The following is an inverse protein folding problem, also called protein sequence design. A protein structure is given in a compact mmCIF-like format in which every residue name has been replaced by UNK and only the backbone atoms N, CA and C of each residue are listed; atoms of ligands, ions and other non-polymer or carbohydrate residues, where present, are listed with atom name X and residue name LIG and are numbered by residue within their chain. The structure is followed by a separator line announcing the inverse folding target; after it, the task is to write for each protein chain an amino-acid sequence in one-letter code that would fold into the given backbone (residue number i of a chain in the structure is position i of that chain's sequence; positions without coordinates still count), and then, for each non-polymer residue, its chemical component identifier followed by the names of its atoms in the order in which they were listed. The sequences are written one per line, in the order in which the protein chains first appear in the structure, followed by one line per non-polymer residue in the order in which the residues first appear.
data_IF_981533851708
#
_entry.id   IF_981533851708
#
_cell.length_a   1.000
_cell.length_b   1.000
_cell.length_c   1.000
_cell.angle_alpha   90.00
_cell.angle_beta   90.00
_cell.angle_gamma   90.00
#
_symmetry.space_group_name_H-M   'P 1'
#
loop_
_entity.id
_entity.type
_entity.pdbx_description
1 polymer ?
#
# COMPACT_ATOMS: atom_id res chain seq x y z
N UNK A 1 -41.00 -40.20 -1.44
CA UNK A 1 -41.29 -38.69 -2.02
C UNK A 1 -40.00 -37.75 -1.31
N UNK A 2 -39.16 -37.43 -2.67
CA UNK A 2 -37.70 -36.49 -2.31
C UNK A 2 -38.13 -35.17 -2.85
N UNK A 3 -38.28 -34.50 -1.05
CA UNK A 3 -38.63 -33.11 -1.16
C UNK A 3 -37.10 -32.71 -1.49
N UNK A 4 -35.83 -32.84 -2.13
CA UNK A 4 -34.47 -32.26 -1.88
C UNK A 4 -34.20 -31.37 -2.44
N UNK A 5 -34.99 -30.85 -3.81
CA UNK A 5 -34.75 -29.68 -4.59
C UNK A 5 -34.45 -28.75 -4.13
N UNK A 6 -35.21 -28.31 -3.54
CA UNK A 6 -35.88 -26.85 -2.78
C UNK A 6 -34.91 -26.22 -2.70
N UNK A 7 -34.28 -26.75 -1.31
CA UNK A 7 -32.94 -26.93 -0.26
C UNK A 7 -31.72 -26.48 -0.99
N UNK A 8 -31.66 -27.14 -2.03
CA UNK A 8 -30.44 -27.05 -3.03
C UNK A 8 -30.54 -25.83 -3.95
N UNK A 9 -31.66 -25.57 -4.62
CA UNK A 9 -31.72 -24.08 -5.17
C UNK A 9 -31.76 -22.63 -4.36
N UNK A 10 -32.44 -23.13 -2.94
CA UNK A 10 -32.21 -21.93 -2.09
C UNK A 10 -30.96 -21.94 -1.40
N UNK A 11 -29.99 -22.51 -1.48
CA UNK A 11 -28.41 -22.17 -1.42
C UNK A 11 -27.50 -21.91 -2.42
N UNK A 12 -27.98 -22.46 -3.53
CA UNK A 12 -27.18 -21.96 -4.74
C UNK A 12 -27.15 -20.93 -4.96
N UNK A 13 -28.77 -20.20 -4.96
CA UNK A 13 -29.32 -18.62 -4.81
C UNK A 13 -28.77 -17.84 -4.02
N UNK A 14 -28.37 -17.94 -2.64
CA UNK A 14 -27.52 -17.55 -1.83
C UNK A 14 -26.58 -17.74 -2.14
N UNK A 15 -25.57 -18.58 -2.43
CA UNK A 15 -24.45 -18.42 -2.87
C UNK A 15 -23.94 -17.34 -4.27
N UNK A 16 -25.05 -17.46 -4.85
CA UNK A 16 -24.73 -16.31 -6.61
C UNK A 16 -25.06 -15.28 -6.37
N UNK A 17 -26.04 -14.64 -4.11
CA UNK A 17 -26.52 -13.43 -4.45
C UNK A 17 -24.96 -12.87 -3.35
N UNK A 18 -24.64 -13.88 -2.40
CA UNK A 18 -23.21 -13.61 -2.07
C UNK A 18 -22.21 -13.51 -2.88
N UNK A 19 -21.92 -13.94 -3.86
CA UNK A 19 -20.57 -13.46 -5.07
C UNK A 19 -20.97 -12.55 -6.15
N UNK A 20 -22.31 -12.20 -6.11
CA UNK A 20 -22.51 -10.38 -6.51
C UNK A 20 -22.45 -9.57 -5.60
N UNK A 21 -22.44 -9.75 -4.29
CA UNK A 21 -22.35 -8.68 -3.17
C UNK A 21 -20.88 -8.39 -3.03
N UNK A 22 -19.95 -9.32 -3.23
CA UNK A 22 -18.48 -9.57 -3.38
C UNK A 22 -17.79 -8.95 -4.56
N UNK A 23 -18.50 -9.21 -5.33
CA UNK A 23 -17.92 -8.57 -6.90
C UNK A 23 -18.62 -7.22 -6.65
N UNK A 24 -19.35 -6.52 -6.36
CA UNK A 24 -19.93 -5.33 -6.69
C UNK A 24 -18.90 -4.54 -5.79
N UNK A 25 -18.57 -5.07 -4.35
CA UNK A 25 -17.50 -4.21 -3.69
C UNK A 25 -16.25 -3.96 -3.88
N UNK A 26 -15.49 -5.24 -5.04
CA UNK A 26 -14.34 -5.16 -5.56
C UNK A 26 -14.15 -4.10 -6.61
N UNK A 27 -15.24 -3.80 -7.25
CA UNK A 27 -15.38 -2.74 -8.39
C UNK A 27 -15.16 -1.36 -7.90
N UNK A 28 -16.08 -1.15 -6.47
CA UNK A 28 -15.98 0.08 -6.07
C UNK A 28 -14.83 1.12 -5.39
N UNK A 29 -13.78 0.10 -5.62
CA UNK A 29 -12.28 1.10 -5.62
C UNK A 29 -11.43 1.75 -6.56
N UNK A 30 -11.55 3.23 -6.11
CA UNK A 30 -10.68 3.99 -7.22
C UNK A 30 -9.30 3.33 -7.18
N UNK A 31 -8.60 3.02 -8.37
CA UNK A 31 -7.21 3.06 -8.34
C UNK A 31 -6.39 3.99 -7.94
N UNK A 32 -5.31 3.54 -6.86
CA UNK A 32 -4.34 4.06 -6.03
C UNK A 32 -3.24 5.23 -7.26
N UNK A 33 -3.14 6.19 -6.62
CA UNK A 33 -2.37 7.31 -7.58
C UNK A 33 -0.86 6.47 -8.07
N UNK A 34 -0.35 6.91 -9.33
CA UNK A 34 0.55 6.33 -9.99
C UNK A 34 1.15 7.47 -10.69
N UNK A 35 2.90 8.01 -10.33
CA UNK A 35 3.32 8.85 -10.95
C UNK A 35 4.62 8.70 -11.52
N UNK A 36 5.52 9.28 -12.54
CA UNK A 36 6.55 8.60 -12.71
C UNK A 36 7.49 9.92 -12.59
N UNK A 37 8.47 9.45 -11.79
CA UNK A 37 9.72 9.85 -11.27
C UNK A 37 10.94 9.96 -12.15
N UNK A 38 11.81 10.66 -12.09
CA UNK A 38 13.29 9.95 -12.67
C UNK A 38 14.17 8.95 -12.74
N UNK A 39 13.57 8.46 -11.36
CA UNK A 39 13.99 6.70 -10.91
C UNK A 39 13.41 5.56 -11.06
N UNK A 40 12.00 6.06 -11.76
CA UNK A 40 10.92 5.14 -12.06
C UNK A 40 9.85 5.50 -11.55
N UNK A 41 8.25 4.43 -11.75
CA UNK A 41 7.41 4.34 -11.64
C UNK A 41 7.05 4.56 -10.00
N UNK A 42 6.06 5.04 -9.16
CA UNK A 42 5.62 5.22 -7.82
C UNK A 42 4.12 4.94 -7.70
N UNK A 43 4.02 4.41 -6.67
CA UNK A 43 2.43 3.77 -6.65
C UNK A 43 2.29 4.80 -5.25
N UNK A 44 1.56 5.41 -4.91
CA UNK A 44 0.67 6.24 -3.79
C UNK A 44 -0.60 5.78 -3.37
N UNK A 45 -1.16 6.10 -2.43
CA UNK A 45 -2.20 5.97 -1.84
C UNK A 45 -3.17 7.41 -1.81
N UNK A 46 -4.46 7.32 -1.97
CA UNK A 46 -5.50 8.28 -1.47
C UNK A 46 -4.95 8.38 0.03
N UNK A 47 -5.37 9.66 0.67
CA UNK A 47 -5.92 10.14 1.84
C UNK A 47 -6.33 11.20 2.38
N UNK A 48 -7.01 11.29 3.85
CA UNK A 48 -7.76 12.42 3.77
C UNK A 48 -7.28 13.11 4.85
N UNK A 49 -6.81 14.39 4.65
CA UNK A 49 -6.69 15.45 5.62
C UNK A 49 -7.33 15.86 6.55
N UNK A 50 -6.87 16.38 7.55
CA UNK A 50 -7.50 16.38 8.81
C UNK A 50 -9.08 17.14 8.74
N UNK A 51 -8.91 17.84 7.68
CA UNK A 51 -10.22 19.03 7.42
C UNK A 51 -10.54 18.25 5.97
N UNK A 52 -10.77 16.99 6.03
CA UNK A 52 -11.49 16.51 4.94
C UNK A 52 -11.36 16.18 3.69
N UNK A 53 -9.98 17.05 3.11
CA UNK A 53 -9.58 17.19 1.71
C UNK A 53 -9.31 15.76 1.19
N UNK A 54 -9.42 15.06 0.17
CA UNK A 54 -8.57 14.32 -0.09
C UNK A 54 -7.24 14.84 -1.05
N UNK A 55 -6.44 13.95 -1.00
CA UNK A 55 -4.95 14.14 -1.76
C UNK A 55 -4.28 12.65 -1.60
N UNK A 56 -3.36 13.17 -2.98
CA UNK A 56 -2.12 11.98 -2.91
C UNK A 56 -1.29 11.88 -2.39
N UNK A 57 -1.20 10.69 -1.39
CA UNK A 57 0.37 10.62 -0.85
C UNK A 57 1.00 9.45 -1.22
N UNK A 58 2.30 9.74 -1.27
CA UNK A 58 3.58 9.04 -1.86
C UNK A 58 4.31 9.30 -0.29
N UNK A 59 5.04 7.77 0.04
CA UNK A 59 5.78 7.95 1.29
C UNK A 59 7.14 7.11 0.95
N UNK A 60 7.94 6.93 1.91
CA UNK A 60 8.87 6.11 1.79
C UNK A 60 9.85 6.02 0.30
N UNK A 61 9.60 7.02 -0.24
CA UNK A 61 10.56 7.19 -1.90
C UNK A 61 12.47 7.70 -1.66
N UNK A 62 12.55 6.36 -2.30
CA UNK A 62 13.80 6.36 -1.40
C UNK A 62 14.99 7.48 -2.74
N UNK A 63 15.65 8.26 -1.88
CA UNK A 63 16.28 9.11 -2.67
C UNK A 63 18.21 9.16 -2.88
N UNK A 64 18.59 8.47 -2.17
CA UNK A 64 19.95 7.93 -1.93
C UNK A 64 20.13 6.97 -1.62
N UNK A 65 21.25 5.86 -2.26
CA UNK A 65 21.59 4.89 -1.55
C UNK A 65 21.83 4.50 0.06
N UNK A 66 21.16 3.44 0.58
CA UNK A 66 20.83 3.24 1.65
C UNK A 66 22.49 3.33 2.23
N UNK A 67 22.93 4.36 3.31
CA UNK A 67 23.66 4.48 3.87
C UNK A 67 24.48 3.06 5.12
N UNK A 68 24.45 1.86 4.65
CA UNK A 68 24.33 0.94 5.80
C UNK A 68 26.42 0.31 4.60
N UNK A 69 27.01 -0.35 5.53
CA UNK A 69 28.23 -0.70 5.34
C UNK A 69 29.49 -0.15 5.06
N UNK A 70 30.08 -0.39 4.07
CA UNK A 70 31.07 0.92 3.98
C UNK A 70 30.38 2.32 3.13
N UNK A 71 29.28 2.38 3.65
CA UNK A 71 29.05 3.74 3.04
C UNK A 71 28.48 4.24 4.39
N UNK A 72 28.42 3.77 5.61
CA UNK A 72 28.12 4.57 6.48
C UNK A 72 29.12 5.70 7.29
N UNK A 73 28.71 6.80 7.53
CA UNK A 73 29.47 7.70 7.45
C UNK A 73 30.19 8.68 6.02
N UNK A 74 29.74 8.18 5.29
CA UNK A 74 29.67 8.62 4.09
C UNK A 74 29.12 9.88 3.41
N UNK A 75 29.08 10.46 2.10
CA UNK A 75 27.77 11.26 1.66
C UNK A 75 26.91 9.98 0.92
N UNK A 76 25.66 10.99 1.01
CA UNK A 76 24.50 10.08 0.19
C UNK A 76 25.04 9.50 -1.10
N UNK A 77 24.99 8.21 -1.81
CA UNK A 77 25.16 8.07 -2.65
C UNK A 77 24.57 8.01 -4.24
N UNK A 78 24.05 8.22 -4.89
CA UNK A 78 23.06 7.85 -6.26
C UNK A 78 22.31 6.78 -6.10
N UNK A 79 21.35 6.65 -6.18
CA UNK A 79 20.54 5.68 -6.12
C UNK A 79 20.28 5.10 -7.92
N UNK A 80 20.43 3.88 -8.18
CA UNK A 80 20.00 3.48 -9.44
C UNK A 80 18.64 3.59 -9.48
N UNK A 81 18.07 3.63 -10.87
CA UNK A 81 16.05 3.51 -11.26
C UNK A 81 16.30 2.07 -11.15
N UNK A 82 15.04 1.63 -10.57
CA UNK A 82 14.28 0.89 -10.12
C UNK A 82 13.41 0.25 -11.32
N UNK A 83 13.17 -0.59 -11.55
CA UNK A 83 12.34 -1.54 -12.47
C UNK A 83 10.80 -2.10 -11.92
N UNK A 84 9.93 -1.96 -12.47
CA UNK A 84 8.43 -1.65 -11.87
C UNK A 84 7.96 -0.40 -11.45
N UNK A 85 7.19 -0.91 -10.73
CA UNK A 85 6.51 0.08 -9.42
C UNK A 85 7.23 0.25 -8.21
N UNK A 86 7.34 1.10 -7.70
CA UNK A 86 8.01 1.49 -6.12
C UNK A 86 6.32 1.61 -5.60
N UNK A 87 6.47 0.68 -4.31
CA UNK A 87 5.40 0.44 -3.30
C UNK A 87 5.89 2.03 -2.40
N UNK A 88 4.63 3.20 -2.77
CA UNK A 88 4.95 4.24 -1.57
C UNK A 88 3.84 4.57 -1.22
N UNK A 89 3.20 3.70 -0.43
CA UNK A 89 2.04 3.88 0.27
C UNK A 89 2.33 3.93 1.81
N UNK A 90 3.52 3.38 2.09
CA UNK A 90 3.61 3.45 3.16
C UNK A 90 5.18 4.09 3.86
N UNK A 91 5.65 4.99 4.94
CA UNK A 91 6.82 5.37 5.41
C UNK A 91 7.71 4.17 5.66
N UNK A 92 8.96 4.35 5.26
CA UNK A 92 10.21 3.31 5.58
C UNK A 92 10.48 3.61 6.82
N UNK A 93 10.96 3.43 8.05
CA UNK A 93 11.80 3.12 9.23
C UNK A 93 12.45 4.15 9.40
N UNK A 94 12.29 5.15 10.51
CA UNK A 94 13.20 5.96 10.98
C UNK A 94 14.41 5.39 11.01
N UNK A 95 15.44 6.96 10.98
CA UNK A 95 16.61 6.53 11.46
C UNK A 95 17.18 6.49 12.23
N UNK A 96 18.32 5.70 13.31
CA UNK A 96 18.57 5.20 14.40
C UNK A 96 18.45 6.14 14.80
N UNK A 97 17.80 6.23 16.14
CA UNK A 97 17.97 7.57 17.45
C UNK A 97 17.76 6.66 18.50
N UNK A 98 17.99 7.40 19.84
CA UNK A 98 17.84 7.33 21.33
C UNK A 98 15.69 7.29 21.39
N UNK A 99 15.04 6.91 21.27
CA UNK A 99 13.21 8.14 21.93
C UNK A 99 13.60 7.88 23.39
N UNK A 100 13.43 9.32 24.21
CA UNK A 100 13.82 9.65 25.45
C UNK A 100 12.58 9.15 26.24
N UNK A 101 11.30 8.82 25.64
CA UNK A 101 9.77 8.71 25.92
C UNK A 101 9.91 7.34 26.24
N UNK A 102 10.14 6.37 25.39
CA UNK A 102 10.30 5.05 25.75
C UNK A 102 11.13 4.83 25.72
N UNK A 103 12.45 5.24 26.05
CA UNK A 103 13.69 4.52 26.70
C UNK A 103 14.30 3.46 25.79
N UNK A 104 14.09 4.04 24.50
CA UNK A 104 14.83 2.48 23.66
C UNK A 104 15.20 3.10 22.11
N UNK A 105 16.43 2.82 21.65
CA UNK A 105 16.99 2.62 20.33
C UNK A 105 15.91 2.42 19.37
N UNK A 106 15.48 3.34 18.67
CA UNK A 106 14.36 2.93 17.36
C UNK A 106 15.33 3.10 16.03
#
# INVERSE_FOLDING_TARGET
MRSRPFCIFLNMALRLFLFLIVAGFVASQAPNPTVRVAHGLLQGAWKVSTKGRSYASFQGIPYARPPIGKYRFREPQQLKPWLGVWDATKPLPACLQYDPFIKKIT
#
